data_IF_977536845392
#
_entry.id   IF_977536845392
#
_cell.length_a   1.000
_cell.length_b   1.000
_cell.length_c   1.000
_cell.angle_alpha   90.00
_cell.angle_beta   90.00
_cell.angle_gamma   90.00
#
_symmetry.space_group_name_H-M   'P 1'
#
loop_
_entity.id
_entity.type
_entity.pdbx_description
1 polymer ?
#
# COMPACT_ATOMS: atom_id res chain seq x y z
N UNK A 1 13.40 8.43 6.77
CA UNK A 1 13.32 9.06 4.74
C UNK A 1 12.18 9.16 4.68
N UNK A 2 12.04 9.86 3.54
CA UNK A 2 10.14 9.99 2.92
C UNK A 2 10.37 8.33 1.65
N UNK A 3 9.08 8.42 1.99
CA UNK A 3 9.54 6.98 0.72
C UNK A 3 9.17 7.31 -0.50
N UNK A 4 9.15 8.40 -0.81
CA UNK A 4 8.95 9.06 -2.11
C UNK A 4 10.84 9.50 -2.71
N UNK A 5 11.60 9.73 -1.22
CA UNK A 5 13.19 9.28 -1.88
C UNK A 5 13.63 7.83 -1.66
N UNK A 6 13.35 7.24 -1.16
CA UNK A 6 13.79 5.45 -1.42
C UNK A 6 12.96 5.35 -2.77
N UNK A 7 11.71 5.31 -3.28
CA UNK A 7 11.27 4.94 -4.36
C UNK A 7 11.82 5.71 -6.17
N UNK A 8 12.43 6.77 -5.45
CA UNK A 8 13.49 8.05 -6.55
C UNK A 8 14.40 6.66 -7.16
N UNK A 9 15.18 6.13 -5.59
CA UNK A 9 15.72 5.72 -6.38
C UNK A 9 15.80 4.12 -7.13
N UNK A 10 14.60 3.63 -7.31
CA UNK A 10 14.64 2.22 -8.11
C UNK A 10 14.74 2.20 -9.62
N UNK A 11 15.06 1.29 -9.45
CA UNK A 11 15.40 0.45 -11.38
C UNK A 11 13.65 0.15 -11.74
N UNK A 12 13.86 0.13 -13.11
CA UNK A 12 12.55 0.12 -13.69
C UNK A 12 11.99 -1.16 -13.49
N UNK A 13 12.76 -2.42 -13.61
CA UNK A 13 12.22 -3.22 -12.83
C UNK A 13 11.67 -3.31 -11.27
N UNK A 14 12.49 -2.62 -10.22
CA UNK A 14 11.73 -2.31 -9.27
C UNK A 14 10.83 -1.75 -9.60
N UNK A 15 10.84 -0.62 -9.68
CA UNK A 15 9.66 0.25 -9.78
C UNK A 15 7.95 -0.50 -10.36
N UNK A 16 8.29 -1.35 -11.30
CA UNK A 16 7.34 -2.34 -12.13
C UNK A 16 7.05 -3.35 -10.81
N UNK A 17 7.84 -4.11 -9.98
CA UNK A 17 7.50 -4.86 -9.27
C UNK A 17 6.69 -4.46 -7.78
N UNK A 18 7.28 -3.09 -7.43
CA UNK A 18 6.51 -2.50 -6.10
C UNK A 18 4.93 -1.98 -6.51
N UNK A 19 4.61 -1.31 -7.91
CA UNK A 19 3.64 -0.92 -8.12
C UNK A 19 2.75 -2.17 -8.54
N UNK A 20 3.43 -3.47 -9.29
CA UNK A 20 1.95 -4.81 -9.30
C UNK A 20 1.76 -5.36 -7.80
N UNK A 21 2.64 -5.03 -6.90
CA UNK A 21 2.38 -5.09 -5.39
C UNK A 21 1.33 -4.44 -5.01
N UNK A 22 1.43 -3.06 -4.80
CA UNK A 22 0.78 -1.99 -4.58
C UNK A 22 -0.76 -2.48 -5.29
N UNK A 23 -1.29 -2.47 -6.49
CA UNK A 23 -2.35 -2.75 -7.38
C UNK A 23 -2.91 -4.31 -6.92
N UNK A 24 -2.38 -4.96 -6.43
CA UNK A 24 -2.72 -6.48 -6.19
C UNK A 24 -3.11 -6.03 -4.64
N UNK A 25 -2.55 -5.19 -3.97
CA UNK A 25 -2.84 -5.29 -2.45
C UNK A 25 -2.00 -6.43 -1.67
N UNK A 26 -1.05 -7.16 -2.40
CA UNK A 26 0.03 -8.18 -2.35
C UNK A 26 -0.62 -9.65 -3.13
N UNK A 27 1.11 -10.38 -3.30
CA UNK A 27 0.49 -11.28 -4.26
C UNK A 27 1.14 -12.17 -3.33
N UNK A 28 1.15 -13.53 -3.51
CA UNK A 28 2.09 -14.58 -3.40
C UNK A 28 3.69 -14.60 -4.51
N UNK A 29 4.74 -14.82 -3.46
CA UNK A 29 6.10 -14.36 -4.22
C UNK A 29 6.24 -15.58 -6.05
N UNK A 30 5.92 -16.50 -5.33
CA UNK A 30 5.55 -17.56 -6.34
C UNK A 30 4.84 -16.99 -7.81
N UNK A 31 4.25 -16.10 -8.04
CA UNK A 31 3.54 -15.47 -8.77
C UNK A 31 3.35 -14.31 -9.14
N UNK A 32 4.39 -13.53 -8.51
CA UNK A 32 5.17 -12.24 -8.68
C UNK A 32 6.13 -12.22 -9.70
N UNK A 33 6.69 -12.87 -9.70
CA UNK A 33 7.98 -13.14 -10.82
C UNK A 33 7.32 -13.53 -12.23
N UNK A 34 6.27 -14.53 -11.92
CA UNK A 34 5.49 -14.59 -13.62
C UNK A 34 4.89 -13.91 -13.76
N UNK A 35 4.21 -12.71 -13.22
CA UNK A 35 3.02 -11.47 -13.35
C UNK A 35 4.16 -10.67 -14.04
N UNK A 36 5.56 -10.34 -13.55
CA UNK A 36 6.29 -9.33 -13.81
C UNK A 36 7.05 -10.05 -15.06
N UNK A 37 6.60 -11.09 -15.70
CA UNK A 37 7.88 -11.82 -16.62
C UNK A 37 8.96 -11.51 -16.61
N UNK A 38 9.45 -12.24 -15.38
CA UNK A 38 11.08 -12.58 -14.95
C UNK A 38 11.30 -13.60 -14.29
N UNK A 39 12.96 -13.78 -14.45
CA UNK A 39 13.02 -15.41 -14.04
C UNK A 39 12.77 -15.15 -12.13
N UNK A 40 12.75 -16.26 -11.54
CA UNK A 40 12.65 -16.51 -9.94
C UNK A 40 13.68 -15.58 -9.71
N UNK A 41 15.29 -15.99 -10.16
CA UNK A 41 16.17 -15.11 -9.81
C UNK A 41 16.11 -13.56 -9.70
N UNK A 42 15.82 -13.16 -11.04
CA UNK A 42 15.96 -12.00 -10.84
C UNK A 42 14.60 -10.95 -9.90
N UNK A 43 13.55 -12.12 -9.78
CA UNK A 43 12.28 -11.49 -8.84
C UNK A 43 12.48 -11.76 -7.45
N UNK A 44 13.52 -12.39 -6.62
CA UNK A 44 14.01 -12.62 -5.71
C UNK A 44 15.13 -11.69 -5.31
N UNK A 45 15.45 -11.09 -6.06
CA UNK A 45 16.92 -9.77 -5.92
C UNK A 45 16.02 -8.45 -5.75
N UNK A 46 14.54 -7.94 -6.57
CA UNK A 46 13.66 -7.11 -6.85
C UNK A 46 12.91 -7.14 -5.20
N UNK A 47 12.21 -8.22 -4.89
CA UNK A 47 12.03 -8.35 -3.53
C UNK A 47 12.75 -8.52 -2.40
N UNK A 48 14.15 -8.38 -2.37
CA UNK A 48 14.97 -8.50 -1.33
C UNK A 48 15.12 -6.62 -1.36
N UNK A 49 15.45 -6.28 -2.14
CA UNK A 49 16.07 -4.57 -2.55
C UNK A 49 14.67 -3.80 -2.12
N UNK A 50 13.09 -4.51 -2.34
CA UNK A 50 12.10 -3.05 -2.05
C UNK A 50 11.74 -4.01 -0.60
N UNK A 51 12.64 -4.95 -0.01
CA UNK A 51 12.27 -5.31 1.23
C UNK A 51 13.22 -4.09 2.58
N UNK A 52 14.68 -4.22 1.98
CA UNK A 52 15.81 -3.57 2.08
C UNK A 52 15.29 -1.85 2.16
N UNK A 53 14.30 -1.69 1.56
CA UNK A 53 13.95 -0.05 1.46
C UNK A 53 12.93 -0.02 1.98
N UNK A 54 12.33 -0.49 2.72
CA UNK A 54 11.34 -0.95 3.60
C UNK A 54 9.61 -0.26 2.64
N UNK A 55 9.76 -1.08 1.65
CA UNK A 55 8.80 -0.53 0.66
C UNK A 55 7.81 -1.55 0.78
N UNK A 56 7.84 -2.84 1.48
CA UNK A 56 6.98 -3.80 1.04
C UNK A 56 6.88 -4.41 2.22
N UNK A 57 6.47 -5.62 2.61
CA UNK A 57 6.70 -6.75 3.74
C UNK A 57 6.38 -7.97 3.01
N UNK A 58 6.88 -9.01 3.79
CA UNK A 58 6.86 -10.64 3.84
C UNK A 58 7.05 -11.30 4.53
N UNK A 59 5.50 -12.14 4.37
CA UNK A 59 4.98 -12.91 5.49
C UNK A 59 5.29 -14.55 5.06
N UNK A 60 5.83 -15.66 5.91
CA UNK A 60 5.85 -16.92 5.59
C UNK A 60 4.19 -17.40 5.12
N UNK A 61 4.01 -18.29 3.82
CA UNK A 61 2.35 -18.77 3.81
C UNK A 61 2.77 -20.21 2.82
N UNK A 62 1.89 -20.94 3.24
CA UNK A 62 2.05 -22.20 2.12
C UNK A 62 0.23 -22.12 0.98
N UNK A 63 0.88 -22.19 -0.37
CA UNK A 63 0.33 -21.23 -1.50
C UNK A 63 0.22 -22.86 -2.93
N UNK A 64 -0.71 -23.12 -2.84
CA UNK A 64 -1.06 -24.38 -3.75
C UNK A 64 -0.57 -25.16 -3.48
N UNK A 65 -0.16 -26.02 -1.89
CA UNK A 65 0.93 -26.76 -1.46
C UNK A 65 1.87 -26.80 -1.09
N UNK A 66 2.83 -25.47 -1.66
CA UNK A 66 4.49 -25.00 -1.55
C UNK A 66 4.34 -24.56 -0.53
N UNK A 67 5.32 -24.30 0.66
CA UNK A 67 5.77 -22.96 0.45
C UNK A 67 6.29 -21.95 0.44
N UNK A 68 6.06 -20.65 0.81
CA UNK A 68 6.46 -19.39 -0.28
C UNK A 68 6.24 -18.67 0.60
N UNK A 69 6.01 -17.51 0.03
CA UNK A 69 6.01 -15.68 0.82
C UNK A 69 5.23 -15.12 0.44
N UNK A 70 4.03 -14.51 1.17
CA UNK A 70 3.26 -13.34 0.63
C UNK A 70 4.01 -11.80 0.81
N UNK A 71 4.35 -11.43 -0.76
CA UNK A 71 4.66 -9.96 -0.41
C UNK A 71 3.07 -9.23 -0.22
N UNK A 72 3.13 -8.27 0.44
CA UNK A 72 2.22 -7.22 0.69
C UNK A 72 2.91 -5.36 1.01
N UNK A 73 1.98 -4.49 0.33
CA UNK A 73 2.42 -3.21 0.42
C UNK A 73 2.70 -2.82 2.20
N UNK A 74 3.62 -1.85 2.31
CA UNK A 74 3.69 -1.38 3.80
C UNK A 74 2.46 -0.27 4.03
N UNK A 75 2.03 0.25 4.92
CA UNK A 75 1.45 0.84 5.82
C UNK A 75 1.76 2.33 5.26
N UNK A 76 2.59 2.40 5.00
CA UNK A 76 2.86 3.93 4.31
C UNK A 76 3.22 3.98 2.97
N UNK A 77 2.09 3.25 2.31
CA UNK A 77 2.15 2.90 0.69
C UNK A 77 0.39 3.37 0.53
N UNK A 78 -0.51 3.15 1.37
CA UNK A 78 -1.65 3.11 1.62
C UNK A 78 -2.01 4.71 1.88
N UNK A 79 -2.25 5.79 1.08
CA UNK A 79 -2.96 7.01 0.50
C UNK A 79 -4.00 7.42 1.06
N UNK A 80 -3.63 7.53 2.95
CA UNK A 80 -5.10 7.92 3.33
C UNK A 80 -5.23 9.84 3.44
N UNK A 81 -4.05 10.38 2.37
CA UNK A 81 -4.63 11.70 2.21
C UNK A 81 -6.69 11.19 1.44
N UNK A 82 -7.11 9.92 0.78
CA UNK A 82 -8.15 10.15 0.22
C UNK A 82 -9.17 10.06 0.98
N UNK A 83 -8.61 9.81 2.46
CA UNK A 83 -9.51 9.69 3.52
C UNK A 83 -9.57 10.96 4.61
N UNK A 84 -9.00 11.87 4.11
CA UNK A 84 -8.71 13.33 4.58
C UNK A 84 -8.55 14.44 4.05
N UNK A 85 -9.88 15.55 4.57
CA UNK A 85 -9.21 16.69 4.16
C UNK A 85 -8.51 17.87 4.92
N UNK A 86 -7.62 18.43 4.19
CA UNK A 86 -6.88 19.16 5.70
C UNK A 86 -5.97 18.51 6.41
N UNK A 87 -5.75 18.66 7.56
CA UNK A 87 -5.71 17.63 8.78
C UNK A 87 -7.03 16.84 9.43
N UNK A 88 -7.67 16.79 8.79
CA UNK A 88 -8.94 15.91 9.01
C UNK A 88 -9.21 14.48 8.70
N UNK A 89 -9.15 13.73 9.70
CA UNK A 89 -9.75 12.48 8.74
C UNK A 89 -11.78 12.64 8.55
N UNK A 90 -11.96 11.95 7.50
CA UNK A 90 -13.66 12.01 7.35
C UNK A 90 -13.72 11.23 8.28
N UNK A 91 -15.60 11.83 8.63
CA UNK A 91 -16.41 11.32 10.01
C UNK A 91 -16.66 9.84 9.94
N UNK A 92 -16.49 9.61 8.25
CA UNK A 92 -17.16 8.30 8.17
C UNK A 92 -16.12 7.13 7.72
N UNK A 93 -15.14 7.75 7.76
CA UNK A 93 -14.45 6.37 7.42
C UNK A 93 -14.71 5.17 8.76
N UNK A 94 -15.17 4.08 8.13
CA UNK A 94 -15.06 2.43 8.68
C UNK A 94 -16.50 2.57 9.60
N UNK A 95 -17.19 3.94 9.39
CA UNK A 95 -18.86 3.99 10.13
C UNK A 95 -19.46 3.02 9.33
N UNK A 96 -20.49 1.91 9.93
CA UNK A 96 -21.68 0.74 9.04
C UNK A 96 -22.75 1.46 9.05
N UNK A 97 -22.90 2.46 10.38
CA UNK A 97 -24.28 3.01 10.19
C UNK A 97 -24.50 4.70 10.34
N UNK A 98 -24.26 5.01 8.94
CA UNK A 98 -24.55 6.15 8.88
C UNK A 98 -25.53 6.98 8.79
N UNK A 99 -25.98 7.69 9.60
CA UNK A 99 -27.33 8.45 10.17
C UNK A 99 -27.18 9.80 9.23
N UNK A 100 -28.45 9.70 8.19
CA UNK A 100 -28.51 10.37 7.30
C UNK A 100 -28.75 12.58 7.98
N UNK A 101 -29.26 12.14 9.30
CA UNK A 101 -29.98 13.31 10.42
C UNK A 101 -28.65 13.55 11.22
N UNK A 102 -27.29 12.88 11.36
CA UNK A 102 -26.43 13.42 12.07
C UNK A 102 -25.46 14.86 11.49
N UNK A 103 -25.17 15.63 12.69
CA UNK A 103 -24.95 16.65 11.52
C UNK A 103 -23.16 16.69 11.98
N UNK A 104 -22.74 15.82 12.26
CA UNK A 104 -21.07 15.20 12.22
C UNK A 104 -20.21 15.89 11.04
N UNK A 105 -20.87 15.34 9.84
CA UNK A 105 -20.16 15.87 8.52
C UNK A 105 -20.48 17.07 8.44
N UNK A 106 -21.24 18.00 8.84
CA UNK A 106 -21.96 19.35 8.76
C UNK A 106 -20.73 19.96 9.83
N UNK A 107 -20.16 19.39 11.07
CA UNK A 107 -19.48 20.16 11.76
C UNK A 107 -18.14 19.79 11.32
N UNK A 108 -17.81 18.75 10.61
CA UNK A 108 -16.48 18.18 10.09
C UNK A 108 -16.43 19.66 8.69
N UNK A 109 -17.48 19.83 8.06
CA UNK A 109 -16.92 20.76 7.02
C UNK A 109 -16.98 21.93 7.68
N UNK A 110 -17.64 22.65 8.76
CA UNK A 110 -16.98 23.93 9.52
C UNK A 110 -15.66 23.89 9.73
N UNK A 111 -15.19 22.83 10.73
CA UNK A 111 -14.12 22.99 11.17
C UNK A 111 -13.32 23.02 9.99
N UNK A 112 -13.11 22.58 9.08
CA UNK A 112 -12.66 22.70 7.79
C UNK A 112 -12.06 24.29 7.39
N UNK A 113 -13.17 24.89 7.23
CA UNK A 113 -13.54 26.09 6.66
C UNK A 113 -12.79 27.59 8.02
N UNK A 114 -12.85 26.52 9.36
CA UNK A 114 -12.34 27.72 9.95
C UNK A 114 -10.37 27.36 10.38
N UNK A 115 -9.98 26.06 9.74
CA UNK A 115 -8.50 26.00 10.06
C UNK A 115 -7.47 26.85 8.76
N UNK A 116 -7.73 28.02 9.16
CA UNK A 116 -6.42 28.76 8.69
C UNK A 116 -5.07 28.94 8.66
#
# INVERSE_FOLDING_TARGET
>A
MSTRAAEENLTEDERRGLELIRETGGIHQSNFWKELDVSSRKGSRIVESLLEKELINRDETVYKGHNTYYLSPTAQDLEFSLLMAGDMLSPFVGDEEVDARDDTFSQWVMNLAYEE
#
